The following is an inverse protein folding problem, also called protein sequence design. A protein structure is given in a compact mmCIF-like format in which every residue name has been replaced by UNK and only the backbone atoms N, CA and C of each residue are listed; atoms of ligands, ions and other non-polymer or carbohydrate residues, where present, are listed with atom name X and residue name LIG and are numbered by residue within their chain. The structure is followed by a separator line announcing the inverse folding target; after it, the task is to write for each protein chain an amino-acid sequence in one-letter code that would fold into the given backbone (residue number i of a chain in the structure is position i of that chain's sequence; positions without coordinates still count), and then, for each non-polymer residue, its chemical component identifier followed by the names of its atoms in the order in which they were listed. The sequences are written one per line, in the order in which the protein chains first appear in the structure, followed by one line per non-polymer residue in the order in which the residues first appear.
data_IF_880802335807
#
_entry.id   IF_880802335807
#
_cell.length_a   1.000
_cell.length_b   1.000
_cell.length_c   1.000
_cell.angle_alpha   90.00
_cell.angle_beta   90.00
_cell.angle_gamma   90.00
#
_symmetry.space_group_name_H-M   'P 1'
#
loop_
_entity.id
_entity.type
_entity.pdbx_description
1 polymer ?
#
# COMPACT_ATOMS: atom_id res chain seq x y z
N UNK A 1 9.88 -0.73 -23.67
CA UNK A 1 9.85 -0.19 -22.47
C UNK A 1 9.28 -1.31 -21.30
N UNK A 2 8.73 -2.49 -21.98
CA UNK A 2 7.64 -3.34 -21.39
C UNK A 2 8.47 -3.77 -20.34
N UNK A 3 10.00 -4.40 -20.13
CA UNK A 3 10.64 -4.86 -19.64
C UNK A 3 10.55 -4.54 -17.99
N UNK A 4 10.43 -3.21 -17.93
CA UNK A 4 10.02 -2.35 -16.18
C UNK A 4 8.27 -2.87 -15.98
N UNK A 5 7.91 -2.66 -17.11
CA UNK A 5 6.40 -2.99 -16.38
C UNK A 5 5.79 -4.29 -15.50
N UNK A 6 5.44 -3.94 -14.66
CA UNK A 6 4.70 -4.70 -13.38
C UNK A 6 3.67 -4.50 -13.51
N UNK A 7 2.65 -5.66 -13.44
CA UNK A 7 0.62 -5.36 -13.60
C UNK A 7 0.53 -7.13 -13.03
N UNK A 8 -0.78 -7.01 -12.38
CA UNK A 8 -1.43 -8.16 -11.89
C UNK A 8 -0.33 -8.76 -10.58
N UNK A 9 -0.33 -10.07 -10.40
CA UNK A 9 0.81 -10.88 -9.70
C UNK A 9 1.92 -10.10 -9.67
N UNK A 10 2.73 -9.70 -10.55
CA UNK A 10 3.72 -9.23 -10.22
C UNK A 10 4.25 -7.91 -9.60
N UNK A 11 3.18 -7.35 -9.59
CA UNK A 11 2.98 -6.01 -8.49
C UNK A 11 3.14 -6.28 -7.04
N UNK A 12 3.20 -7.88 -6.49
CA UNK A 12 3.77 -8.45 -5.25
C UNK A 12 5.57 -8.34 -5.09
N UNK A 13 6.11 -8.30 -6.05
CA UNK A 13 7.81 -7.95 -6.28
C UNK A 13 7.82 -6.60 -5.94
N UNK A 14 7.04 -5.44 -6.12
CA UNK A 14 7.68 -4.35 -5.64
C UNK A 14 6.72 -3.70 -4.02
N UNK A 15 8.53 -3.06 -3.53
CA UNK A 15 8.12 -2.84 -2.34
C UNK A 15 9.19 -1.56 -1.96
N UNK A 16 8.29 0.12 -2.15
CA UNK A 16 9.33 0.99 -2.31
C UNK A 16 9.02 1.17 -0.52
N UNK A 17 10.92 1.54 -0.17
CA UNK A 17 10.38 1.96 0.98
C UNK A 17 9.90 3.20 1.55
N UNK A 18 9.40 3.49 2.50
CA UNK A 18 9.09 4.37 3.43
C UNK A 18 9.38 4.35 5.11
N UNK A 19 10.16 5.97 4.46
CA UNK A 19 10.66 5.96 6.18
C UNK A 19 12.43 6.42 5.98
N UNK A 20 12.62 7.08 7.01
CA UNK A 20 14.53 7.51 6.90
C UNK A 20 15.19 6.42 8.04
N UNK A 21 16.51 6.36 7.58
CA UNK A 21 17.30 5.65 8.50
C UNK A 21 17.52 6.17 10.14
N UNK A 22 17.01 4.56 10.73
CA UNK A 22 16.96 4.59 12.37
C UNK A 22 15.34 5.43 12.45
N UNK A 23 14.10 5.63 11.43
CA UNK A 23 13.24 5.84 11.94
C UNK A 23 12.02 4.92 11.61
N UNK A 24 12.66 3.48 11.29
CA UNK A 24 11.40 2.18 11.33
C UNK A 24 10.66 2.59 10.00
N UNK A 25 10.73 1.78 9.13
CA UNK A 25 10.15 1.84 7.20
C UNK A 25 8.74 0.79 7.66
N UNK A 26 8.30 1.34 6.44
CA UNK A 26 6.78 0.49 6.15
C UNK A 26 7.43 0.77 4.58
N UNK A 27 6.73 -0.70 3.89
CA UNK A 27 6.92 -1.13 2.46
C UNK A 27 5.51 -0.42 1.52
N UNK A 28 5.48 0.26 0.37
CA UNK A 28 4.68 0.85 -0.31
C UNK A 28 4.73 -0.23 -1.71
N UNK A 29 3.75 -1.47 -1.62
CA UNK A 29 3.59 -2.41 -2.45
C UNK A 29 3.12 -1.71 -4.01
N UNK A 30 3.65 -2.57 -5.30
CA UNK A 30 2.82 -2.45 -6.30
C UNK A 30 1.73 -2.20 -6.16
N UNK A 31 1.02 -2.29 -5.81
CA UNK A 31 -0.90 -2.26 -5.66
C UNK A 31 -1.35 -1.41 -4.41
N UNK A 32 -0.71 -0.89 -3.98
CA UNK A 32 -0.64 0.08 -3.20
C UNK A 32 -1.13 0.08 -1.91
N UNK A 33 -0.76 -1.20 -1.29
CA UNK A 33 -1.09 -2.30 0.04
C UNK A 33 0.18 -1.36 0.50
N UNK A 34 0.02 -1.15 2.21
CA UNK A 34 1.21 -0.67 3.05
C UNK A 34 1.35 -2.11 3.71
N UNK A 35 2.85 -2.27 3.54
CA UNK A 35 2.92 -4.19 4.10
C UNK A 35 4.57 -3.60 4.89
N UNK A 36 5.03 -4.63 5.96
CA UNK A 36 6.21 -4.54 6.28
C UNK A 36 6.53 -3.42 7.39
N UNK A 37 5.47 -3.76 8.36
CA UNK A 37 5.21 -2.73 9.44
C UNK A 37 6.96 -2.58 10.42
N UNK A 38 7.65 -1.89 9.75
CA UNK A 38 9.17 -2.32 10.59
C UNK A 38 9.46 -1.32 11.52
N UNK A 39 8.39 -0.64 12.50
CA UNK A 39 8.10 0.46 13.54
C UNK A 39 8.42 -0.11 14.78
N UNK A 40 8.70 0.87 15.64
CA UNK A 40 8.69 0.30 16.92
C UNK A 40 10.05 -0.67 17.38
N UNK A 41 10.90 -0.44 17.00
CA UNK A 41 12.26 -1.52 16.95
C UNK A 41 11.52 -2.85 16.80
N UNK A 42 10.24 -3.18 15.83
CA UNK A 42 10.55 -4.16 15.81
C UNK A 42 10.64 -4.95 13.99
N UNK A 43 11.46 -5.80 14.04
CA UNK A 43 11.39 -6.17 12.83
C UNK A 43 10.21 -6.78 12.16
N UNK A 44 9.36 -6.93 11.04
CA UNK A 44 7.90 -7.27 11.02
C UNK A 44 7.95 -7.41 9.43
N UNK A 45 8.88 -7.91 8.73
CA UNK A 45 8.28 -8.27 7.07
C UNK A 45 7.18 -9.65 7.14
N UNK A 46 6.93 -9.01 5.92
CA UNK A 46 5.73 -10.41 6.00
C UNK A 46 4.33 -9.87 6.25
N UNK A 47 4.42 -8.75 7.58
CA UNK A 47 3.01 -8.34 7.84
C UNK A 47 2.15 -7.55 7.54
N UNK A 48 0.98 -7.45 7.80
CA UNK A 48 -0.17 -6.61 7.70
C UNK A 48 -0.38 -5.78 8.55
N UNK A 49 -0.89 -4.47 7.92
CA UNK A 49 -1.81 -4.03 9.33
C UNK A 49 -3.02 -3.74 8.59
N UNK A 50 -3.98 -4.12 9.57
CA UNK A 50 -5.50 -4.22 9.39
C UNK A 50 -6.27 -1.98 8.93
N UNK A 51 -7.18 -2.26 8.68
CA UNK A 51 -7.89 -0.76 7.85
C UNK A 51 -6.45 0.23 7.90
N UNK A 52 -5.11 -0.01 7.61
CA UNK A 52 -4.52 0.38 7.31
C UNK A 52 -4.69 0.94 6.04
N UNK A 53 -5.27 1.70 5.11
CA UNK A 53 -5.28 1.79 3.38
C UNK A 53 -5.04 3.67 3.28
N UNK A 54 -5.42 4.15 2.26
CA UNK A 54 -5.88 5.44 1.80
C UNK A 54 -6.80 4.86 0.81
N UNK A 55 -8.20 5.77 1.38
CA UNK A 55 -9.49 5.42 0.76
C UNK A 55 -9.73 6.83 -0.01
N UNK A 56 -10.82 6.56 -1.11
CA UNK A 56 -11.53 8.61 -1.51
C UNK A 56 -12.95 8.25 -1.51
N UNK A 57 -13.17 8.91 -1.20
CA UNK A 57 -14.83 9.22 -1.25
C UNK A 57 -15.18 10.39 -2.04
N UNK A 58 -16.14 10.15 -3.02
CA UNK A 58 -16.46 11.64 -4.03
C UNK A 58 -17.57 12.01 -3.75
N UNK A 59 -18.23 13.02 -3.47
CA UNK A 59 -19.84 13.55 -3.12
C UNK A 59 -20.17 14.46 -3.92
N UNK A 60 -21.78 14.50 -4.20
CA UNK A 60 -21.98 15.48 -5.02
C UNK A 60 -23.35 16.02 -4.41
N UNK A 61 -23.93 16.79 -4.51
CA UNK A 61 -24.57 17.68 -3.19
C UNK A 61 -25.13 16.90 -2.15
N UNK A 62 -24.23 16.70 -1.36
CA UNK A 62 -23.98 16.24 -0.19
C UNK A 62 -24.22 14.74 -0.01
N UNK A 63 -24.51 13.89 -1.11
CA UNK A 63 -24.56 12.49 -1.26
C UNK A 63 -23.49 12.27 -1.50
N UNK A 64 -23.21 10.81 -1.18
CA UNK A 64 -22.20 9.91 -1.47
C UNK A 64 -22.11 9.45 -2.36
N UNK A 65 -21.09 9.68 -3.78
CA UNK A 65 -21.90 8.85 -5.13
C UNK A 65 -20.64 7.91 -5.45
N UNK A 66 -19.44 7.81 -4.63
CA UNK A 66 -18.49 6.62 -4.74
C UNK A 66 -17.64 6.50 -3.76
N UNK A 67 -17.08 5.43 -3.51
CA UNK A 67 -16.28 5.00 -2.04
C UNK A 67 -15.35 4.35 -2.54
N UNK A 68 -13.73 4.01 -2.78
CA UNK A 68 -12.95 3.47 -3.39
C UNK A 68 -11.39 2.95 -1.92
N UNK A 69 -10.92 1.85 -1.93
CA UNK A 69 -10.06 2.18 -1.05
C UNK A 69 -9.17 1.46 -2.83
N UNK A 70 -7.87 3.07 -2.30
CA UNK A 70 -6.83 3.09 -3.03
C UNK A 70 -5.87 1.72 -2.73
N UNK A 71 -6.01 0.57 -3.02
CA UNK A 71 -5.35 -0.68 -3.27
C UNK A 71 -6.06 -1.78 -3.68
N UNK A 72 -5.39 -2.12 -4.17
CA UNK A 72 -5.57 -3.38 -5.20
C UNK A 72 -5.55 -4.47 -4.71
N UNK A 73 -5.91 -5.50 -5.74
CA UNK A 73 -6.17 -7.03 -5.10
C UNK A 73 -5.35 -7.61 -4.29
N UNK A 74 -5.41 -8.09 -3.31
CA UNK A 74 -4.21 -9.41 -2.32
C UNK A 74 -4.23 -10.46 -3.16
N UNK A 75 -3.00 -10.77 -4.00
CA UNK A 75 -2.14 -11.61 -4.83
C UNK A 75 -1.13 -12.26 -3.86
#
# INVERSE_FOLDING_TARGET
MDRFLYTGERTRHISFPLGGIGAGGIGLAGNGHLVDWEIFNKPNKGSVNGFSHFAIRAEEAGATVDARILQGDLT
#
